data_IF_272098219189
#
_entry.id   IF_272098219189
#
_cell.length_a   1.000
_cell.length_b   1.000
_cell.length_c   1.000
_cell.angle_alpha   90.00
_cell.angle_beta   90.00
_cell.angle_gamma   90.00
#
_symmetry.space_group_name_H-M   'P 1'
#
loop_
_entity.id
_entity.type
_entity.pdbx_description
1 polymer ?
#
# COMPACT_ATOMS: atom_id res chain seq x y z
N UNK A 1 -21.13 8.13 -12.00
CA UNK A 1 -20.40 6.94 -11.97
C UNK A 1 -18.96 7.45 -11.71
N UNK A 2 -18.40 6.75 -10.89
CA UNK A 2 -16.79 7.39 -10.72
C UNK A 2 -15.98 5.33 -11.12
N UNK A 3 -14.49 6.29 -11.37
CA UNK A 3 -13.36 4.83 -11.24
C UNK A 3 -13.04 4.29 -10.15
N UNK A 4 -13.46 2.81 -10.40
CA UNK A 4 -13.45 2.07 -9.00
C UNK A 4 -11.94 1.29 -9.18
N UNK A 5 -11.68 0.86 -10.14
CA UNK A 5 -10.43 0.49 -10.35
C UNK A 5 -9.11 0.50 -10.97
N UNK A 6 -8.18 0.91 -11.28
CA UNK A 6 -6.86 1.72 -10.95
C UNK A 6 -6.06 0.80 -11.48
N UNK A 7 -5.23 0.65 -12.64
CA UNK A 7 -4.13 0.06 -12.95
C UNK A 7 -2.87 1.02 -13.53
N UNK A 8 -1.96 0.84 -12.93
CA UNK A 8 -1.19 2.09 -13.05
C UNK A 8 0.51 1.18 -13.46
N UNK A 9 0.77 1.33 -14.84
CA UNK A 9 2.09 0.11 -15.16
C UNK A 9 3.26 0.73 -15.59
N UNK A 10 4.15 0.54 -15.36
CA UNK A 10 5.62 1.48 -15.89
C UNK A 10 5.61 2.84 -15.94
N UNK A 11 5.48 3.47 -14.82
CA UNK A 11 5.10 4.87 -14.64
C UNK A 11 6.35 5.55 -13.81
N UNK A 12 6.99 6.98 -13.88
CA UNK A 12 7.60 7.61 -12.75
C UNK A 12 6.60 8.18 -11.96
N UNK A 13 5.79 8.08 -10.74
CA UNK A 13 5.40 9.24 -10.21
C UNK A 13 5.82 9.66 -9.30
N UNK A 14 5.69 10.98 -8.96
CA UNK A 14 6.25 12.06 -7.92
C UNK A 14 5.00 12.14 -7.23
N UNK A 15 5.56 12.68 -6.12
CA UNK A 15 4.70 12.58 -5.08
C UNK A 15 3.56 13.69 -5.09
N UNK A 16 3.42 14.49 -6.07
CA UNK A 16 2.38 15.50 -6.34
C UNK A 16 1.30 14.80 -6.90
N UNK A 17 1.72 13.20 -8.20
CA UNK A 17 0.77 12.66 -8.59
C UNK A 17 0.20 11.76 -8.06
N UNK A 18 0.71 11.22 -7.08
CA UNK A 18 -0.11 10.49 -5.91
C UNK A 18 -1.17 11.04 -5.21
N UNK A 19 -1.08 12.35 -4.54
CA UNK A 19 -1.78 13.13 -4.37
C UNK A 19 -2.89 14.08 -5.26
N UNK A 20 -2.43 13.84 -6.07
CA UNK A 20 -3.84 14.71 -7.03
C UNK A 20 -4.84 13.06 -7.61
N UNK A 21 -4.01 11.54 -7.62
CA UNK A 21 -4.61 10.72 -7.70
C UNK A 21 -5.71 10.07 -6.42
N UNK A 22 -5.12 10.93 -5.47
CA UNK A 22 -6.22 10.25 -4.28
C UNK A 22 -7.24 11.50 -4.56
N UNK A 23 -6.98 12.43 -5.10
CA UNK A 23 -7.50 13.72 -4.62
C UNK A 23 -9.08 13.12 -5.84
N UNK A 24 -8.66 13.46 -7.34
CA UNK A 24 -9.13 13.43 -8.23
C UNK A 24 -10.21 11.73 -8.01
N UNK A 25 -9.79 10.34 -7.71
CA UNK A 25 -10.31 8.94 -7.99
C UNK A 25 -10.97 8.86 -6.08
N UNK A 26 -11.84 9.74 -4.93
CA UNK A 26 -11.91 9.10 -3.67
C UNK A 26 -12.66 7.69 -3.46
N UNK A 27 -13.55 7.63 -5.18
CA UNK A 27 -14.20 6.54 -4.79
C UNK A 27 -13.66 5.22 -5.53
N UNK A 28 -12.22 5.03 -5.32
CA UNK A 28 -11.41 3.94 -5.79
C UNK A 28 -11.35 3.23 -4.87
N UNK A 29 -11.47 1.81 -5.31
CA UNK A 29 -12.10 0.50 -4.61
C UNK A 29 -10.63 -0.01 -4.66
N UNK A 30 -10.32 -0.13 -5.97
CA UNK A 30 -8.77 -0.88 -6.13
C UNK A 30 -7.55 -0.32 -6.95
N UNK A 31 -6.21 -0.53 -6.92
CA UNK A 31 -5.63 0.01 -6.85
C UNK A 31 -4.46 -1.02 -7.29
N UNK A 32 -3.93 -0.98 -8.31
CA UNK A 32 -2.41 -1.47 -8.61
C UNK A 32 -1.66 -0.90 -9.65
N UNK A 33 -0.15 -1.26 -9.11
CA UNK A 33 0.89 -0.70 -9.20
C UNK A 33 2.03 -1.82 -10.23
N UNK A 34 2.56 -1.86 -11.52
CA UNK A 34 2.96 -2.72 -11.63
C UNK A 34 4.23 -1.86 -12.42
N UNK A 35 5.18 -2.26 -12.12
CA UNK A 35 6.82 -1.81 -12.58
C UNK A 35 6.81 -0.34 -12.24
N UNK A 36 6.39 0.47 -10.90
CA UNK A 36 6.39 1.70 -11.21
C UNK A 36 7.06 2.03 -10.43
N UNK A 37 8.00 3.08 -10.65
CA UNK A 37 8.44 4.19 -9.90
C UNK A 37 7.68 5.00 -8.99
N UNK A 38 6.98 4.28 -7.72
CA UNK A 38 6.09 5.18 -6.14
C UNK A 38 7.15 5.84 -5.28
N UNK A 39 6.95 7.05 -5.22
CA UNK A 39 7.16 8.32 -3.67
C UNK A 39 7.22 6.81 -2.75
N UNK A 40 8.64 7.19 -1.65
CA UNK A 40 8.37 6.60 -0.32
C UNK A 40 7.27 6.95 0.60
N UNK A 41 6.93 7.69 0.22
CA UNK A 41 5.23 8.17 1.26
C UNK A 41 3.99 7.75 0.28
N UNK A 42 4.41 7.15 -0.66
CA UNK A 42 2.85 6.67 -1.37
C UNK A 42 1.93 6.26 -0.41
N UNK A 43 2.33 5.04 0.38
CA UNK A 43 1.38 4.61 1.55
C UNK A 43 0.54 5.56 2.37
N UNK A 44 1.43 6.25 2.69
CA UNK A 44 0.78 7.39 3.55
C UNK A 44 -0.52 8.47 2.72
N UNK A 45 -0.18 8.45 1.65
CA UNK A 45 -1.05 9.26 0.62
C UNK A 45 -2.37 8.19 0.76
N UNK A 46 -2.19 7.35 0.35
CA UNK A 46 -2.95 5.98 0.24
C UNK A 46 -4.31 5.77 1.08
N UNK A 47 -3.39 6.41 2.45
CA UNK A 47 -4.60 6.35 3.98
C UNK A 47 -6.11 7.27 3.62
N UNK A 48 -5.90 7.96 2.46
CA UNK A 48 -6.50 9.16 2.09
C UNK A 48 -8.00 8.62 1.37
N UNK A 49 -7.53 7.42 0.93
CA UNK A 49 -8.64 6.87 -0.01
C UNK A 49 -10.28 6.10 0.81
N UNK A 50 -10.81 6.31 1.08
CA UNK A 50 -12.10 5.71 2.00
C UNK A 50 -12.59 4.64 1.47
N UNK A 51 -12.26 3.67 0.35
CA UNK A 51 -13.43 2.96 -0.50
C UNK A 51 -12.54 1.57 -0.85
N UNK A 52 -10.75 2.23 -0.38
CA UNK A 52 -9.60 1.33 -0.87
C UNK A 52 -9.75 -0.28 -0.33
N UNK A 53 -10.53 -0.89 -1.10
CA UNK A 53 -10.48 -2.54 -0.45
C UNK A 53 -9.15 -3.49 -1.13
N UNK A 54 -8.56 -3.27 -2.13
CA UNK A 54 -7.55 -3.45 -3.01
C UNK A 54 -6.47 -2.95 -3.42
N UNK A 55 -5.34 -3.21 -2.62
CA UNK A 55 -4.01 -2.36 -3.15
C UNK A 55 -3.06 -3.85 -3.66
N UNK A 56 -2.25 -3.55 -4.76
CA UNK A 56 -1.31 -4.41 -5.39
C UNK A 56 0.06 -3.61 -5.47
N UNK A 57 1.04 -4.14 -5.47
CA UNK A 57 2.46 -3.29 -5.47
C UNK A 57 3.27 -4.09 -5.85
N UNK A 58 3.36 -4.54 -7.93
CA UNK A 58 4.36 -5.48 -7.98
C UNK A 58 5.37 -4.87 -8.62
N UNK A 59 6.72 -5.30 -8.79
CA UNK A 59 7.75 -5.19 -9.42
C UNK A 59 8.56 -4.35 -8.57
N UNK A 60 8.30 -4.11 -7.16
CA UNK A 60 8.27 -3.01 -6.46
C UNK A 60 10.28 -3.11 -6.00
N UNK A 61 10.62 -4.50 -6.29
CA UNK A 61 12.13 -4.01 -5.99
C UNK A 61 13.03 -3.14 -7.11
N UNK A 62 12.76 -3.26 -7.94
CA UNK A 62 12.99 -2.15 -9.22
C UNK A 62 13.13 -0.60 -8.64
N UNK A 63 12.27 -0.33 -7.71
CA UNK A 63 11.99 1.13 -7.52
C UNK A 63 11.86 1.38 -5.84
N UNK A 64 12.10 -0.10 -4.99
CA UNK A 64 12.71 0.67 -3.36
C UNK A 64 13.62 1.42 -2.81
N UNK A 65 12.93 2.38 -1.79
CA UNK A 65 14.14 3.70 -2.35
C UNK A 65 15.36 2.66 -0.90
N UNK A 66 16.59 2.88 -1.35
CA UNK A 66 17.72 1.61 -1.01
C UNK A 66 17.20 2.22 0.33
N UNK A 67 17.18 3.61 0.66
CA UNK A 67 17.30 4.43 2.14
C UNK A 67 15.74 3.96 3.00
N UNK A 68 14.80 3.53 2.65
CA UNK A 68 13.47 3.38 3.10
C UNK A 68 14.15 2.74 4.84
N UNK A 69 13.76 3.18 5.89
CA UNK A 69 13.73 2.63 7.13
C UNK A 69 13.01 1.22 7.26
N UNK A 70 12.89 0.40 7.91
CA UNK A 70 11.58 -0.77 8.14
C UNK A 70 10.91 -0.06 9.02
N UNK A 71 11.29 0.38 9.80
CA UNK A 71 10.20 1.32 10.67
C UNK A 71 9.43 2.28 10.19
N UNK A 72 9.87 3.23 8.98
CA UNK A 72 9.22 3.67 8.13
C UNK A 72 8.14 3.08 7.57
N UNK A 73 8.38 2.23 6.42
CA UNK A 73 7.67 1.46 6.37
C UNK A 73 6.16 0.68 6.97
N UNK A 74 6.82 0.01 8.29
CA UNK A 74 6.22 -0.40 9.39
C UNK A 74 5.04 0.66 9.97
N UNK A 75 5.18 1.95 9.93
CA UNK A 75 4.40 3.30 10.52
C UNK A 75 3.67 3.72 8.80
N UNK A 76 3.81 3.57 8.29
CA UNK A 76 3.40 3.65 6.88
C UNK A 76 1.76 2.47 6.32
N UNK A 77 2.54 1.22 6.53
CA UNK A 77 1.94 0.24 6.71
C UNK A 77 0.85 0.35 7.40
N UNK A 78 1.26 0.56 8.69
CA UNK A 78 -0.20 0.49 10.06
C UNK A 78 -1.05 1.62 9.61
N UNK A 79 -0.63 2.98 9.62
CA UNK A 79 -1.52 3.89 9.11
C UNK A 79 -2.46 3.91 7.58
N UNK A 80 -2.00 3.10 6.60
CA UNK A 80 -2.98 2.60 5.96
C UNK A 80 -4.14 1.38 6.15
N UNK A 81 -3.24 0.52 7.31
CA UNK A 81 -4.09 -0.77 7.51
C UNK A 81 -5.03 0.06 8.66
N UNK A 82 -4.75 0.35 9.38
CA UNK A 82 -5.58 0.82 10.55
C UNK A 82 -7.11 1.70 10.29
N UNK A 83 -6.87 2.62 9.06
CA UNK A 83 -7.98 3.46 8.26
C UNK A 83 -8.76 4.52 8.72
N UNK A 84 -10.04 4.86 8.43
CA UNK A 84 -10.91 5.81 9.31
C UNK A 84 -11.82 4.77 9.67
N UNK A 85 -12.58 5.34 10.62
CA UNK A 85 -13.67 4.59 10.98
C UNK A 85 -14.89 4.27 9.84
N UNK A 86 -15.24 3.13 9.86
CA UNK A 86 -16.10 2.78 9.00
C UNK A 86 -15.14 2.45 7.02
N UNK A 87 -14.26 2.14 7.36
CA UNK A 87 -13.07 1.69 6.20
C UNK A 87 -13.19 0.44 5.81
N UNK A 88 -13.16 -0.58 4.56
CA UNK A 88 -14.01 -1.63 4.41
C UNK A 88 -12.91 -2.34 4.33
N UNK A 89 -12.85 -3.88 4.37
CA UNK A 89 -11.68 -4.77 4.58
C UNK A 89 -10.77 -4.80 3.43
N UNK A 90 -9.59 -4.41 4.06
CA UNK A 90 -8.09 -4.44 3.10
C UNK A 90 -7.81 -5.51 2.46
N UNK A 91 -6.99 -5.56 1.76
CA UNK A 91 -6.66 -6.76 0.76
C UNK A 91 -4.81 -6.19 0.29
N UNK A 92 -3.65 -6.44 0.53
CA UNK A 92 -2.68 -6.18 0.20
C UNK A 92 -1.83 -7.33 -0.50
N UNK A 93 -1.05 -6.82 -1.22
CA UNK A 93 -0.67 -7.62 -2.24
C UNK A 93 0.62 -7.18 -2.61
N UNK A 94 2.26 -7.83 -2.15
CA UNK A 94 3.66 -6.88 -2.50
C UNK A 94 3.84 -8.40 -3.58
N UNK A 95 4.39 -7.58 -4.41
CA UNK A 95 5.43 -8.58 -5.49
C UNK A 95 6.60 -8.10 -5.38
N UNK A 96 8.05 -8.78 -5.40
CA UNK A 96 9.31 -8.59 -5.38
C UNK A 96 9.93 -9.72 -5.98
N UNK A 97 10.75 -9.84 -6.68
CA UNK A 97 12.06 -10.58 -6.97
C UNK A 97 13.16 -10.40 -6.31
N UNK A 98 13.28 -9.45 -5.10
CA UNK A 98 14.27 -9.31 -3.92
C UNK A 98 13.82 -10.07 -2.85
N UNK A 99 14.81 -11.03 -2.42
CA UNK A 99 14.12 -11.81 -1.11
C UNK A 99 14.59 -10.73 -0.24
N UNK A 100 15.58 -10.01 -0.36
CA UNK A 100 15.75 -9.03 0.71
C UNK A 100 14.32 -8.38 1.65
N UNK A 101 14.15 -7.60 0.35
CA UNK A 101 12.47 -6.95 0.20
C UNK A 101 11.11 -7.63 -0.05
N UNK A 102 11.51 -8.82 0.37
CA UNK A 102 10.48 -9.98 0.58
C UNK A 102 10.06 -10.67 2.01
N UNK A 103 11.37 -10.76 2.71
CA UNK A 103 11.50 -10.74 3.79
C UNK A 103 11.32 -9.47 4.19
N UNK A 104 11.66 -8.15 4.18
CA UNK A 104 11.50 -7.11 5.03
C UNK A 104 9.68 -6.89 5.24
N UNK A 105 8.91 -6.87 3.91
CA UNK A 105 7.71 -6.39 3.38
C UNK A 105 6.89 -7.60 4.64
N UNK A 106 7.54 -9.20 4.65
CA UNK A 106 6.81 -9.73 5.61
C UNK A 106 6.76 -9.60 6.80
N UNK A 107 8.16 -9.14 6.96
CA UNK A 107 8.20 -8.42 8.70
C UNK A 107 7.30 -7.61 8.88
N UNK A 108 7.26 -6.64 7.97
CA UNK A 108 6.57 -5.93 8.63
C UNK A 108 5.04 -5.61 8.25
N UNK A 109 4.89 -6.87 7.45
CA UNK A 109 2.93 -7.23 7.78
C UNK A 109 2.59 -7.89 8.96
N UNK A 110 3.58 -8.66 9.34
CA UNK A 110 3.48 -9.50 10.28
C UNK A 110 3.10 -8.38 11.44
N UNK A 111 4.31 -7.75 11.62
CA UNK A 111 4.09 -6.55 12.80
C UNK A 111 2.70 -5.79 12.89
N UNK A 112 2.27 -5.16 11.62
CA UNK A 112 1.12 -4.42 11.09
C UNK A 112 0.06 -5.17 11.94
N UNK A 113 -0.33 -6.30 11.65
CA UNK A 113 -1.12 -7.42 12.00
C UNK A 113 -1.35 -7.72 13.54
N UNK A 114 0.01 -7.78 14.34
CA UNK A 114 -0.30 -7.83 15.54
C UNK A 114 -0.18 -6.36 15.97
N UNK A 115 -0.12 -5.03 15.67
CA UNK A 115 -0.81 -3.98 16.33
C UNK A 115 -2.14 -3.28 16.10
N UNK A 116 -2.47 -4.06 15.09
CA UNK A 116 -3.90 -3.72 14.83
C UNK A 116 -5.39 -3.93 15.91
N UNK A 117 -4.96 -5.18 16.35
CA UNK A 117 -5.62 -5.11 17.46
C UNK A 117 -5.58 -4.68 18.83
N UNK A 118 -4.52 -4.00 18.49
CA UNK A 118 -4.03 -3.04 20.15
C UNK A 118 -4.81 -1.61 19.93
N UNK A 119 -4.57 -1.04 18.44
CA UNK A 119 -5.39 -0.45 18.18
C UNK A 119 -6.69 0.11 18.31
N UNK A 120 -7.65 -1.48 18.44
CA UNK A 120 -8.63 -1.19 18.78
C UNK A 120 -9.31 -1.18 17.09
N UNK A 121 -8.28 -1.68 16.45
CA UNK A 121 -8.82 -1.25 14.65
C UNK A 121 -9.89 -2.49 14.21
N UNK A 122 -11.20 -2.29 13.87
CA UNK A 122 -12.21 -3.64 13.28
C UNK A 122 -11.62 -4.37 11.96
N UNK A 123 -11.30 -3.41 11.01
CA UNK A 123 -11.09 -3.19 9.77
C UNK A 123 -10.35 -4.76 9.50
N UNK A 124 -10.46 -5.95 8.75
CA UNK A 124 -10.14 -6.89 8.42
C UNK A 124 -8.43 -6.38 7.56
N UNK A 125 -7.25 -7.09 7.70
CA UNK A 125 -6.59 -6.73 6.52
C UNK A 125 -6.03 -7.91 6.42
N UNK A 126 -5.82 -8.37 5.14
CA UNK A 126 -5.14 -9.88 4.49
C UNK A 126 -4.13 -8.97 3.56
N UNK A 127 -3.07 -9.73 4.02
CA UNK A 127 -1.71 -9.28 3.17
C UNK A 127 -1.11 -10.55 2.60
N UNK A 128 -0.19 -10.56 1.29
CA UNK A 128 0.30 -11.90 0.25
C UNK A 128 1.65 -10.86 0.22
N UNK A 129 2.72 -11.64 0.06
CA UNK A 129 3.80 -11.31 -0.28
C UNK A 129 4.73 -12.55 -0.76
N UNK A 130 5.11 -11.89 -2.22
CA UNK A 130 5.75 -13.09 -2.67
C UNK A 130 6.15 -12.78 -4.28
N UNK A 131 6.89 -13.88 -5.36
CA UNK A 131 6.92 -13.64 -6.75
C UNK A 131 5.98 -13.86 -7.22
N UNK A 132 5.55 -13.01 -8.03
CA UNK A 132 4.05 -12.67 -8.70
C UNK A 132 4.97 -12.57 -10.29
#
# INVERSE_FOLDING_TARGET
>A
MGLKSLRLERLALEAGDMVQLAAAVPELEELSFRACLIPPDTLLVLRHLPRLRWLEILDWDEFWPDDMPEETLRCQLLGLCAGEAGAPDLTLRFGSDDKGLEECLKSAVEWVQQQLPLLRCRRRVEAEVGAF
#
